data_IF_890548371989
#
_entry.id   IF_890548371989
#
_cell.length_a   1.000
_cell.length_b   1.000
_cell.length_c   1.000
_cell.angle_alpha   90.00
_cell.angle_beta   90.00
_cell.angle_gamma   90.00
#
_symmetry.space_group_name_H-M   'P 1'
#
loop_
_entity.id
_entity.type
_entity.pdbx_description
1 polymer ?
#
# COMPACT_ATOMS: atom_id res chain seq x y z
N UNK A 1 -20.69 3.68 43.26
CA UNK A 1 -19.16 3.32 43.14
C UNK A 1 -18.83 2.32 42.31
N UNK A 2 -17.76 3.03 41.32
CA UNK A 2 -17.06 1.92 40.15
C UNK A 2 -16.29 0.92 41.06
N UNK A 3 -16.00 -0.37 40.51
CA UNK A 3 -15.08 -0.79 41.55
C UNK A 3 -13.60 -1.20 40.60
N UNK A 4 -12.39 -0.42 42.24
CA UNK A 4 -11.59 -0.32 41.03
C UNK A 4 -10.97 -0.85 40.27
N UNK A 5 -11.35 -2.66 40.11
CA UNK A 5 -10.91 -3.64 38.98
C UNK A 5 -11.49 -2.70 37.54
N UNK A 6 -12.37 -2.23 37.44
CA UNK A 6 -13.23 -1.74 36.39
C UNK A 6 -12.55 -0.71 35.96
N UNK A 7 -12.31 0.53 36.59
CA UNK A 7 -11.60 1.48 36.56
C UNK A 7 -10.50 0.99 35.68
N UNK A 8 -9.54 0.25 36.24
CA UNK A 8 -8.09 -0.01 35.86
C UNK A 8 -7.96 -0.78 34.31
N UNK A 9 -9.10 -1.62 33.71
CA UNK A 9 -9.56 -2.08 32.62
C UNK A 9 -9.82 -0.77 32.12
N UNK A 10 -10.29 0.18 32.63
CA UNK A 10 -10.89 1.17 31.20
C UNK A 10 -9.64 1.91 31.27
N UNK A 11 -9.19 2.59 31.93
CA UNK A 11 -7.77 2.86 32.02
C UNK A 11 -6.70 2.42 31.17
N UNK A 12 -6.47 1.04 30.93
CA UNK A 12 -5.39 0.22 30.56
C UNK A 12 -6.32 0.97 28.85
N UNK A 13 -6.88 0.54 28.35
CA UNK A 13 -8.04 0.59 27.36
C UNK A 13 -6.99 1.99 26.86
N UNK A 14 -7.34 3.02 27.56
CA UNK A 14 -6.98 4.38 27.56
C UNK A 14 -5.73 5.00 27.53
N UNK A 15 -4.47 4.11 27.83
CA UNK A 15 -3.55 4.19 27.51
C UNK A 15 -3.38 3.51 26.36
N UNK A 16 -3.94 2.26 25.88
CA UNK A 16 -3.31 1.18 25.05
C UNK A 16 -4.01 2.21 23.73
N UNK A 17 -4.38 3.37 23.68
CA UNK A 17 -5.06 4.60 22.80
C UNK A 17 -4.25 5.99 22.40
N UNK A 18 -2.56 5.56 22.65
CA UNK A 18 -1.59 6.83 22.57
C UNK A 18 -1.20 6.07 21.29
N UNK A 19 -1.68 6.93 20.20
CA UNK A 19 -1.14 6.19 18.81
C UNK A 19 -0.01 6.56 19.17
N UNK A 20 1.15 5.05 18.22
CA UNK A 20 2.42 5.68 17.67
C UNK A 20 2.43 6.60 16.55
N UNK A 21 2.35 8.30 16.63
CA UNK A 21 2.21 9.01 15.81
C UNK A 21 3.93 8.50 14.83
N UNK A 22 3.53 7.74 13.98
CA UNK A 22 4.15 7.39 13.03
C UNK A 22 5.06 8.59 12.20
N UNK A 23 6.62 9.19 12.26
CA UNK A 23 6.63 10.37 11.11
C UNK A 23 6.22 9.85 9.86
N UNK A 24 5.51 11.16 9.52
CA UNK A 24 5.24 11.09 8.15
C UNK A 24 6.95 11.69 7.36
N UNK A 25 7.05 10.93 6.24
CA UNK A 25 8.14 11.54 5.24
C UNK A 25 7.79 11.50 4.19
N UNK A 26 8.25 12.42 2.96
CA UNK A 26 8.00 12.51 2.10
C UNK A 26 9.11 12.66 1.31
N UNK A 27 9.49 11.58 -0.41
CA UNK A 27 10.27 11.75 -1.26
C UNK A 27 9.41 12.10 -2.32
N UNK A 28 9.75 13.21 -3.46
CA UNK A 28 9.48 13.63 -4.25
C UNK A 28 10.67 13.07 -5.42
N UNK A 29 10.22 12.32 -6.88
CA UNK A 29 11.25 12.03 -7.99
C UNK A 29 10.29 12.34 -9.26
N UNK A 30 10.88 13.01 -10.08
CA UNK A 30 11.22 13.51 -11.39
C UNK A 30 11.35 12.61 -12.13
N UNK A 31 11.00 12.21 -13.55
CA UNK A 31 11.42 11.92 -14.47
C UNK A 31 11.13 12.53 -15.83
N UNK A 32 12.00 13.21 -16.67
CA UNK A 32 11.45 13.33 -18.45
C UNK A 32 11.63 12.47 -19.24
N UNK A 33 10.56 12.28 -19.52
CA UNK A 33 10.15 11.69 -21.07
C UNK A 33 9.67 12.02 -22.46
N UNK A 34 10.15 11.56 -23.43
CA UNK A 34 10.22 12.16 -24.65
C UNK A 34 8.45 11.63 -25.33
N UNK A 35 7.78 11.57 -24.05
CA UNK A 35 6.39 10.69 -24.21
C UNK A 35 5.21 11.56 -23.94
N UNK A 36 3.99 11.44 -24.12
CA UNK A 36 2.69 12.15 -24.10
C UNK A 36 2.49 11.58 -23.10
N UNK A 37 1.72 12.63 -22.11
CA UNK A 37 1.30 12.61 -21.01
C UNK A 37 0.01 11.24 -20.96
N UNK A 38 -0.69 11.08 -22.12
CA UNK A 38 -1.86 10.82 -21.84
C UNK A 38 -0.93 8.94 -22.71
N UNK A 39 0.06 8.88 -23.04
CA UNK A 39 0.84 7.59 -23.65
C UNK A 39 1.54 6.78 -22.14
N UNK A 40 1.90 7.78 -21.30
CA UNK A 40 2.15 7.30 -19.95
C UNK A 40 1.01 7.38 -18.67
N UNK A 41 -0.17 7.81 -19.07
CA UNK A 41 -1.04 7.36 -17.94
C UNK A 41 -2.30 6.34 -18.74
N UNK A 42 -1.61 5.96 -19.73
CA UNK A 42 -2.50 4.61 -20.30
C UNK A 42 -1.92 3.27 -19.76
N UNK A 43 -0.45 3.23 -19.72
CA UNK A 43 0.34 2.60 -18.34
C UNK A 43 -0.35 2.29 -17.08
N UNK A 44 -0.27 3.62 -16.64
CA UNK A 44 -0.42 3.58 -15.35
C UNK A 44 -1.89 3.34 -14.43
N UNK A 45 -2.76 3.75 -15.75
CA UNK A 45 -4.46 3.63 -15.52
C UNK A 45 -4.59 2.13 -15.58
N UNK A 46 -3.79 1.31 -16.48
CA UNK A 46 -3.68 -0.17 -16.89
C UNK A 46 -4.31 -1.19 -15.78
N UNK A 47 -5.79 -1.32 -15.78
CA UNK A 47 -5.89 -2.37 -14.28
C UNK A 47 -4.92 -3.85 -14.29
N UNK A 48 -4.58 -4.48 -15.61
CA UNK A 48 -3.67 -5.18 -15.71
C UNK A 48 -2.40 -5.33 -15.38
N UNK A 49 -1.81 -3.67 -14.61
CA UNK A 49 -0.29 -3.08 -14.67
C UNK A 49 0.18 -4.20 -13.95
N UNK A 50 -0.43 -4.70 -12.75
CA UNK A 50 0.50 -5.39 -11.82
C UNK A 50 0.85 -6.78 -12.47
N UNK A 51 -0.02 -7.51 -13.60
CA UNK A 51 0.60 -8.44 -14.24
C UNK A 51 1.72 -8.21 -15.30
N UNK A 52 1.36 -7.01 -15.90
CA UNK A 52 2.33 -6.21 -16.75
C UNK A 52 3.87 -6.20 -16.00
N UNK A 53 4.08 -5.30 -14.56
CA UNK A 53 5.39 -5.23 -14.71
C UNK A 53 5.98 -6.41 -13.98
N UNK A 54 5.36 -7.44 -13.79
CA UNK A 54 6.03 -8.45 -13.81
C UNK A 54 7.08 -9.74 -15.24
N UNK A 55 6.28 -8.51 -15.96
CA UNK A 55 6.76 -9.11 -17.08
C UNK A 55 7.71 -8.09 -17.49
N UNK A 56 7.76 -6.60 -17.19
CA UNK A 56 8.69 -5.47 -17.40
C UNK A 56 9.81 -5.76 -16.56
N UNK A 57 10.01 -6.38 -15.26
CA UNK A 57 11.02 -6.49 -14.62
C UNK A 57 10.79 -7.76 -14.11
N UNK A 58 11.09 -8.65 -14.69
CA UNK A 58 11.41 -9.99 -14.14
C UNK A 58 12.20 -10.97 -13.04
N UNK A 59 13.47 -9.39 -13.26
CA UNK A 59 14.18 -9.97 -12.36
C UNK A 59 13.85 -9.15 -10.92
N UNK A 60 13.31 -8.05 -10.85
CA UNK A 60 12.64 -7.86 -9.77
C UNK A 60 11.09 -8.22 -8.51
N UNK A 61 10.22 -8.48 -9.74
CA UNK A 61 9.41 -9.60 -9.18
C UNK A 61 9.17 -10.76 -9.50
N UNK A 62 8.98 -11.82 -8.58
CA UNK A 62 8.79 -13.45 -8.90
C UNK A 62 6.76 -13.21 -9.43
N UNK A 63 6.16 -12.13 -8.51
CA UNK A 63 4.89 -12.32 -9.22
C UNK A 63 4.14 -11.42 -8.30
N UNK A 64 3.07 -10.69 -8.80
CA UNK A 64 2.16 -10.18 -8.04
C UNK A 64 0.98 -10.32 -8.47
N UNK A 65 -0.07 -10.87 -7.10
CA UNK A 65 -1.09 -11.54 -6.77
C UNK A 65 -2.17 -10.60 -6.45
N UNK A 66 -3.33 -10.52 -7.27
CA UNK A 66 -5.29 -9.90 -6.94
C UNK A 66 -5.25 -10.95 -5.43
N UNK A 67 -5.38 -10.38 -4.46
CA UNK A 67 -6.45 -10.89 -3.45
C UNK A 67 -7.48 -10.31 -3.41
N UNK A 68 -8.10 -9.23 -3.77
CA UNK A 68 -9.50 -8.64 -4.20
C UNK A 68 -9.08 -7.06 -4.74
N UNK A 69 -10.34 -7.32 -5.66
CA UNK A 69 -10.70 -5.98 -6.57
C UNK A 69 -10.13 -6.67 -8.05
N UNK A 70 -9.87 -5.96 -8.52
CA UNK A 70 -10.09 -5.58 -10.30
C UNK A 70 -8.94 -5.14 -11.09
N UNK A 71 -7.99 -4.34 -10.38
CA UNK A 71 -6.92 -3.92 -10.90
C UNK A 71 -7.39 -2.46 -10.84
N UNK A 72 -8.68 -1.80 -10.47
CA UNK A 72 -9.13 -0.25 -10.22
C UNK A 72 -8.93 -0.18 -8.82
N UNK A 73 -9.52 1.08 -8.28
CA UNK A 73 -9.24 1.89 -7.05
C UNK A 73 -10.00 0.78 -5.82
N UNK A 74 -9.76 0.52 -5.23
CA UNK A 74 -9.65 -0.64 -3.80
C UNK A 74 -8.90 -1.87 -3.72
N UNK A 75 -8.19 -2.06 -5.25
CA UNK A 75 -8.20 -3.27 -5.13
C UNK A 75 -6.79 -3.82 -4.17
N UNK A 76 -6.87 -5.02 -3.75
CA UNK A 76 -5.35 -5.57 -2.69
C UNK A 76 -4.32 -6.33 -3.60
N UNK A 77 -3.33 -6.15 -3.52
CA UNK A 77 -2.23 -6.74 -4.26
C UNK A 77 -1.39 -7.83 -3.27
N UNK A 78 -0.77 -8.46 -3.73
CA UNK A 78 0.09 -9.04 -2.47
C UNK A 78 1.52 -9.70 -3.76
N UNK A 79 2.52 -8.67 -3.71
CA UNK A 79 3.67 -8.64 -4.32
C UNK A 79 4.83 -9.48 -3.36
N UNK A 80 5.25 -10.67 -4.54
CA UNK A 80 6.11 -11.41 -4.33
C UNK A 80 7.57 -10.76 -4.67
N UNK A 81 8.63 -10.92 -3.92
CA UNK A 81 9.92 -11.29 -4.48
C UNK A 81 10.70 -12.02 -4.91
N UNK A 82 11.70 -12.12 -5.73
CA UNK A 82 12.77 -13.65 -5.77
C UNK A 82 13.22 -13.59 -4.27
N UNK A 83 13.87 -14.98 -4.49
CA UNK A 83 14.26 -15.44 -3.10
C UNK A 83 15.86 -14.60 -2.27
#
# INVERSE_FOLDING_TARGET
MMKPAIFVVVFMFFLMGKGADSMRYELNNEIDVPLSASSIWQVYACKELPKLIVKLLPEVFDRIDYIEGNGGVGTVIRIVFPP
#
